data_IF_179505632716
#
_entry.id   IF_179505632716
#
_cell.length_a   1.000
_cell.length_b   1.000
_cell.length_c   1.000
_cell.angle_alpha   90.00
_cell.angle_beta   90.00
_cell.angle_gamma   90.00
#
_symmetry.space_group_name_H-M   'P 1'
#
loop_
_entity.id
_entity.type
_entity.pdbx_description
1 polymer ?
#
# COMPACT_ATOMS: atom_id res chain seq x y z
N UNK A 1 -31.15 12.65 28.92
CA UNK A 1 -31.08 12.48 27.70
C UNK A 1 -30.73 13.48 26.60
N UNK A 2 -30.54 14.93 27.38
CA UNK A 2 -29.83 15.45 26.49
C UNK A 2 -28.21 16.05 26.36
N UNK A 3 -27.69 15.25 27.00
CA UNK A 3 -25.98 15.30 26.63
C UNK A 3 -25.73 14.40 25.85
N UNK A 4 -26.38 12.91 25.95
CA UNK A 4 -25.65 12.33 24.40
C UNK A 4 -25.77 13.05 22.92
N UNK A 5 -26.48 14.02 23.41
CA UNK A 5 -26.77 14.74 21.66
C UNK A 5 -25.34 15.38 21.46
N UNK A 6 -24.65 15.91 22.31
CA UNK A 6 -23.49 17.23 21.78
C UNK A 6 -22.44 15.70 21.65
N UNK A 7 -21.82 15.21 22.62
CA UNK A 7 -20.95 13.65 22.53
C UNK A 7 -20.84 13.21 21.11
N UNK A 8 -22.40 13.02 20.54
CA UNK A 8 -22.24 12.13 19.49
C UNK A 8 -22.21 12.76 18.20
N UNK A 9 -22.68 14.05 18.51
CA UNK A 9 -22.66 15.14 17.53
C UNK A 9 -20.76 15.40 17.43
N UNK A 10 -20.39 15.64 18.47
CA UNK A 10 -18.59 15.99 18.39
C UNK A 10 -18.06 14.35 17.92
N UNK A 11 -18.54 13.58 18.29
CA UNK A 11 -17.85 12.46 17.75
C UNK A 11 -17.81 12.20 15.95
N UNK A 12 -19.32 12.56 15.76
CA UNK A 12 -19.34 12.56 13.93
C UNK A 12 -18.84 13.57 13.77
N UNK A 13 -18.19 14.89 13.98
CA UNK A 13 -17.59 15.47 13.70
C UNK A 13 -15.73 15.43 13.58
N UNK A 14 -15.55 15.28 14.51
CA UNK A 14 -13.84 14.05 14.92
C UNK A 14 -14.28 13.54 14.05
N UNK A 15 -14.99 12.29 13.71
CA UNK A 15 -14.77 10.99 12.85
C UNK A 15 -14.52 11.86 11.50
N UNK A 16 -15.46 12.86 11.01
CA UNK A 16 -15.05 13.75 9.79
C UNK A 16 -14.20 14.41 9.21
N UNK A 17 -13.94 14.83 10.50
CA UNK A 17 -12.34 15.80 10.48
C UNK A 17 -11.12 14.59 10.33
N UNK A 18 -11.39 13.40 11.01
CA UNK A 18 -10.15 12.46 10.73
C UNK A 18 -10.18 11.46 9.33
N UNK A 19 -11.27 11.89 8.80
CA UNK A 19 -11.62 11.48 7.13
C UNK A 19 -10.89 11.65 6.10
N UNK A 20 -10.84 13.56 6.50
CA UNK A 20 -10.57 14.55 5.58
C UNK A 20 -9.13 14.08 5.61
N UNK A 21 -8.44 14.18 7.26
CA UNK A 21 -7.05 13.94 7.42
C UNK A 21 -6.20 12.67 6.69
N UNK A 22 -7.05 11.94 6.46
CA UNK A 22 -7.06 10.54 5.72
C UNK A 22 -7.02 10.43 4.30
N UNK A 23 -8.32 11.67 3.89
CA UNK A 23 -8.37 11.82 2.31
C UNK A 23 -7.02 12.16 2.11
N UNK A 24 -6.12 13.34 2.67
CA UNK A 24 -5.61 14.03 2.88
C UNK A 24 -3.82 13.29 2.23
N UNK A 25 -3.94 12.24 3.35
CA UNK A 25 -2.71 11.39 3.88
C UNK A 25 -2.52 10.09 2.48
N UNK A 26 -3.52 9.75 2.09
CA UNK A 26 -3.95 8.71 1.17
C UNK A 26 -3.29 9.37 -0.22
N UNK A 27 -3.71 10.67 -0.52
CA UNK A 27 -3.39 11.64 -1.86
C UNK A 27 -2.23 11.84 -1.86
N UNK A 28 -1.46 11.98 -0.50
CA UNK A 28 -0.28 12.37 -0.24
C UNK A 28 0.94 11.17 -0.55
N UNK A 29 0.50 10.01 -0.17
CA UNK A 29 1.48 8.97 -0.10
C UNK A 29 0.89 8.16 -1.25
N UNK A 30 -0.29 8.12 -2.08
CA UNK A 30 -0.53 7.32 -3.10
C UNK A 30 -0.91 7.91 -4.10
N UNK A 31 -0.57 8.87 -4.71
CA UNK A 31 -0.62 10.08 -5.88
C UNK A 31 -0.84 9.10 -7.32
N UNK A 32 -0.08 8.13 -7.48
CA UNK A 32 -0.35 7.11 -8.78
C UNK A 32 -2.19 6.21 -8.57
N UNK A 33 -2.70 6.87 -7.12
CA UNK A 33 -4.11 5.81 -7.13
C UNK A 33 -5.01 6.68 -7.29
N UNK A 34 -4.40 8.07 -7.55
CA UNK A 34 -5.94 8.80 -7.88
C UNK A 34 -5.66 9.99 -9.74
N UNK A 35 -4.44 9.13 -10.50
CA UNK A 35 -4.08 9.29 -11.92
C UNK A 35 -2.98 10.68 -11.46
N UNK A 36 -2.66 11.05 -10.47
CA UNK A 36 -1.84 11.94 -10.31
C UNK A 36 -0.63 11.71 -10.40
N UNK A 37 0.69 12.62 -11.78
CA UNK A 37 1.18 12.33 -11.91
C UNK A 37 2.65 12.59 -10.74
N UNK A 38 2.75 13.31 -9.92
CA UNK A 38 3.36 13.43 -9.07
C UNK A 38 2.53 14.06 -7.76
N UNK A 39 3.23 13.47 -6.29
CA UNK A 39 2.85 13.63 -5.13
C UNK A 39 3.01 14.92 -4.63
N UNK A 40 1.49 15.37 -4.43
CA UNK A 40 1.63 17.04 -3.70
C UNK A 40 2.76 17.08 -2.68
N UNK A 41 3.25 16.18 -1.93
CA UNK A 41 4.10 16.62 -0.98
C UNK A 41 4.79 15.13 -0.71
N UNK A 42 6.14 15.59 -0.73
CA UNK A 42 7.38 14.38 0.03
C UNK A 42 7.58 14.26 1.19
N UNK A 43 6.65 12.82 1.50
CA UNK A 43 6.78 13.06 2.50
C UNK A 43 7.54 11.02 2.98
N UNK A 44 8.46 11.16 3.47
CA UNK A 44 9.63 10.35 3.86
C UNK A 44 8.55 8.82 3.97
N UNK A 45 8.94 7.55 3.42
CA UNK A 45 8.35 5.93 3.42
C UNK A 45 8.14 5.30 4.71
N UNK A 46 8.92 6.16 5.42
CA UNK A 46 8.92 5.63 7.02
C UNK A 46 7.63 5.98 7.87
N UNK A 47 7.19 7.15 7.49
CA UNK A 47 6.00 7.52 8.13
C UNK A 47 4.60 6.75 7.47
N UNK A 48 4.90 6.00 6.41
CA UNK A 48 3.55 5.58 5.92
C UNK A 48 3.48 3.87 6.93
N UNK A 49 4.05 3.57 7.40
CA UNK A 49 3.95 2.47 8.60
C UNK A 49 2.88 2.95 9.32
N UNK A 50 3.50 4.36 10.34
CA UNK A 50 2.67 4.98 11.14
C UNK A 50 1.36 5.16 10.68
N UNK A 51 0.92 5.76 9.62
CA UNK A 51 -0.19 6.18 8.95
C UNK A 51 -1.27 4.96 8.85
N UNK A 52 -0.29 4.37 7.99
CA UNK A 52 -1.36 3.07 8.07
C UNK A 52 -1.64 2.34 9.36
N UNK A 53 -0.96 2.43 10.78
CA UNK A 53 -1.14 1.91 12.11
C UNK A 53 -2.56 2.91 12.47
N UNK A 54 -2.05 4.06 12.29
CA UNK A 54 -3.26 5.14 12.82
C UNK A 54 -4.22 5.27 12.42
N UNK A 55 -4.20 4.32 10.98
CA UNK A 55 -5.78 4.54 9.78
C UNK A 55 -6.54 3.13 10.68
N UNK A 56 -5.64 2.05 10.51
CA UNK A 56 -6.51 0.60 11.75
C UNK A 56 -6.86 1.17 12.49
N UNK A 57 -6.20 1.56 13.30
CA UNK A 57 -6.71 1.64 14.83
C UNK A 57 -7.86 3.08 14.86
N UNK A 58 -8.40 3.99 13.98
CA UNK A 58 -9.46 4.76 13.82
C UNK A 58 -10.64 4.04 12.82
N UNK A 59 -9.99 3.01 12.21
CA UNK A 59 -11.02 1.95 11.45
C UNK A 59 -11.88 1.42 12.32
N UNK A 60 -11.33 0.57 13.44
CA UNK A 60 -11.56 -0.32 14.36
C UNK A 60 -12.46 0.38 15.16
N UNK A 61 -12.15 1.99 15.67
CA UNK A 61 -13.75 2.87 16.54
C UNK A 61 -14.32 2.95 15.73
N UNK A 62 -14.31 3.64 14.04
CA UNK A 62 -15.03 3.87 13.68
C UNK A 62 -16.32 2.81 13.61
N UNK A 63 -16.00 1.25 13.61
CA UNK A 63 -16.60 0.17 13.36
C UNK A 63 -17.29 -0.09 14.61
N UNK A 64 -16.44 0.19 15.64
CA UNK A 64 -16.99 -0.16 16.90
C UNK A 64 -18.10 0.80 17.68
N UNK A 65 -17.59 2.06 16.93
CA UNK A 65 -19.00 3.06 17.28
C UNK A 65 -20.39 3.18 16.18
N UNK A 66 -20.47 2.50 14.94
CA UNK A 66 -20.98 2.06 14.36
C UNK A 66 -22.00 0.61 14.47
N UNK A 67 -21.54 -0.06 15.30
CA UNK A 67 -21.88 -1.11 15.42
C UNK A 67 -22.57 -1.28 17.18
N UNK A 68 -22.04 -0.13 17.77
CA UNK A 68 -23.35 0.42 19.20
C UNK A 68 -24.28 1.06 18.82
N UNK A 69 -24.17 2.00 17.66
CA UNK A 69 -25.15 3.03 17.06
C UNK A 69 -26.34 1.80 16.17
N UNK A 70 -25.62 0.89 15.71
CA UNK A 70 -26.72 -0.20 15.44
C UNK A 70 -27.48 -1.24 16.19
N UNK A 71 -26.90 -1.57 17.76
CA UNK A 71 -27.72 -2.44 18.19
C UNK A 71 -28.16 -1.67 19.30
N UNK A 72 -28.20 -0.25 19.40
CA UNK A 72 -29.63 0.59 19.81
C UNK A 72 -30.73 0.41 18.71
N UNK A 73 -30.39 0.67 17.84
CA UNK A 73 -31.54 0.69 16.76
C UNK A 73 -32.70 -0.33 16.48
N UNK A 74 -32.21 -1.47 16.30
CA UNK A 74 -32.80 -3.05 15.86
C UNK A 74 -33.40 -3.18 14.83
N UNK A 75 -33.19 -1.90 14.20
CA UNK A 75 -33.82 -1.97 12.77
C UNK A 75 -32.73 -1.53 11.76
N UNK A 76 -32.61 -2.76 11.18
CA UNK A 76 -31.36 -2.30 10.05
C UNK A 76 -31.86 -1.36 8.86
N UNK A 77 -33.31 -1.40 8.31
CA UNK A 77 -33.28 -0.10 7.30
C UNK A 77 -33.31 1.22 7.68
N UNK A 78 -33.43 1.29 8.70
CA UNK A 78 -33.62 2.69 9.49
C UNK A 78 -32.33 3.25 9.74
N UNK A 79 -31.42 2.09 10.30
CA UNK A 79 -30.16 2.41 10.56
C UNK A 79 -29.05 2.82 9.27
N UNK A 80 -29.42 1.87 8.03
CA UNK A 80 -29.16 2.65 6.83
C UNK A 80 -29.03 3.75 6.59
N UNK A 81 -30.45 3.98 6.39
CA UNK A 81 -30.62 5.41 5.65
C UNK A 81 -30.24 6.41 6.83
N UNK A 82 -29.69 6.49 8.03
CA UNK A 82 -29.34 7.36 9.11
C UNK A 82 -28.07 7.38 9.11
N UNK A 83 -27.07 6.32 9.29
CA UNK A 83 -25.74 6.67 9.29
C UNK A 83 -25.34 6.21 7.75
N UNK A 84 -26.03 6.46 6.92
CA UNK A 84 -25.29 6.19 5.65
C UNK A 84 -23.55 6.48 5.34
N UNK A 85 -23.52 7.61 5.56
CA UNK A 85 -22.13 8.51 4.95
C UNK A 85 -21.68 7.71 6.64
N UNK A 86 -21.26 7.04 7.29
CA UNK A 86 -20.69 6.43 8.41
C UNK A 86 -20.02 5.22 7.30
N UNK A 87 -21.76 4.53 7.52
CA UNK A 87 -21.09 2.98 6.48
C UNK A 87 -20.21 3.25 5.47
N UNK A 88 -20.62 4.29 4.69
CA UNK A 88 -19.16 4.94 3.54
C UNK A 88 -18.08 5.01 3.95
N UNK A 89 -17.88 5.95 4.76
CA UNK A 89 -16.42 5.89 5.10
C UNK A 89 -16.11 4.44 5.92
N UNK A 90 -16.63 3.72 6.36
CA UNK A 90 -16.24 2.05 6.83
C UNK A 90 -15.92 1.30 5.87
N UNK A 91 -16.83 1.62 4.63
CA UNK A 91 -16.69 0.65 3.53
C UNK A 91 -15.17 1.22 2.18
N UNK A 92 -15.16 2.40 2.66
CA UNK A 92 -14.21 3.42 1.67
C UNK A 92 -13.05 3.02 2.36
N UNK A 93 -12.91 2.85 3.72
CA UNK A 93 -10.91 2.35 4.28
C UNK A 93 -10.46 1.23 3.40
N UNK A 94 -11.25 0.13 3.37
CA UNK A 94 -10.83 -1.46 3.41
C UNK A 94 -10.63 -1.41 1.50
N UNK A 95 -11.51 -0.34 1.41
CA UNK A 95 -11.79 -0.30 -0.34
C UNK A 95 -10.77 0.09 -0.86
N UNK A 96 -9.79 1.06 -0.30
CA UNK A 96 -8.74 1.96 -0.98
C UNK A 96 -7.66 1.36 -0.43
N UNK A 97 -7.90 0.70 0.58
CA UNK A 97 -6.62 -0.27 1.17
C UNK A 97 -6.20 -1.79 -0.06
N UNK A 98 -7.58 -1.91 -0.40
CA UNK A 98 -7.32 -3.50 -1.36
C UNK A 98 -7.03 -2.81 -2.19
N UNK A 99 -7.49 -1.73 -3.33
CA UNK A 99 -6.84 -1.11 -4.59
C UNK A 99 -5.15 -0.87 -4.18
N UNK A 100 -4.37 -0.36 -2.92
CA UNK A 100 -3.33 -0.17 -2.47
C UNK A 100 -2.20 -1.45 -3.44
N UNK A 101 -2.99 -2.78 -2.46
CA UNK A 101 -2.62 -4.17 -2.78
C UNK A 101 -2.85 -4.39 -3.94
N UNK A 102 -3.67 -4.23 -5.02
CA UNK A 102 -3.53 -4.65 -6.10
C UNK A 102 -3.10 -3.93 -7.30
N UNK A 103 -2.61 -2.41 -6.93
CA UNK A 103 -1.05 -2.35 -7.62
C UNK A 103 -0.26 -2.46 -7.46
N UNK A 104 0.07 -3.29 -6.22
CA UNK A 104 2.17 -3.14 -5.43
C UNK A 104 1.72 -4.82 -5.85
N UNK A 105 0.86 -5.71 -6.60
CA UNK A 105 0.53 -6.80 -7.33
C UNK A 105 1.12 -6.93 -8.63
N UNK A 106 0.28 -6.30 -9.17
CA UNK A 106 0.30 -5.67 -10.42
C UNK A 106 2.40 -5.21 -10.63
N UNK A 107 2.30 -4.65 -10.32
CA UNK A 107 4.25 -4.10 -10.49
C UNK A 107 5.06 -4.94 -10.07
N UNK A 108 4.88 -5.88 -8.77
CA UNK A 108 5.06 -7.09 -8.11
C UNK A 108 5.57 -7.94 -9.30
N UNK A 109 4.60 -8.35 -10.32
CA UNK A 109 4.18 -9.56 -11.14
C UNK A 109 5.23 -8.87 -12.34
N UNK A 110 5.29 -7.48 -13.06
CA UNK A 110 5.80 -7.03 -13.80
C UNK A 110 7.68 -7.13 -13.54
N UNK A 111 7.63 -7.10 -12.29
CA UNK A 111 9.09 -6.87 -11.61
C UNK A 111 9.20 -7.97 -11.48
N UNK A 112 8.65 -9.12 -11.17
CA UNK A 112 8.93 -10.65 -11.26
C UNK A 112 9.03 -11.26 -12.83
N UNK A 113 8.23 -10.66 -13.58
CA UNK A 113 8.51 -11.29 -14.97
C UNK A 113 9.96 -10.73 -15.41
N UNK A 114 10.17 -9.46 -15.22
CA UNK A 114 11.68 -8.96 -15.66
C UNK A 114 12.72 -9.78 -14.86
N UNK A 115 12.37 -10.11 -13.67
CA UNK A 115 13.34 -10.83 -12.76
C UNK A 115 13.56 -12.00 -13.57
N UNK A 116 12.38 -13.00 -13.83
CA UNK A 116 12.94 -14.19 -14.74
C UNK A 116 13.23 -14.12 -16.05
N UNK A 117 13.35 -12.99 -16.51
CA UNK A 117 14.32 -12.45 -17.98
C UNK A 117 15.53 -12.60 -17.03
N UNK A 118 16.03 -11.54 -16.40
CA UNK A 118 16.96 -11.15 -15.85
C UNK A 118 18.19 -12.68 -15.33
N UNK A 119 17.30 -13.41 -14.21
CA UNK A 119 17.86 -14.53 -13.77
C UNK A 119 18.21 -15.42 -14.78
N UNK A 120 17.77 -15.75 -15.92
CA UNK A 120 18.30 -16.60 -17.71
C UNK A 120 19.23 -15.66 -17.93
N UNK A 121 19.68 -14.56 -18.06
CA UNK A 121 20.49 -13.54 -18.59
C UNK A 121 21.76 -13.91 -17.77
N UNK A 122 21.43 -14.00 -16.68
CA UNK A 122 22.91 -13.68 -15.45
C UNK A 122 23.15 -15.52 -15.22
N UNK A 123 22.27 -16.46 -15.32
CA UNK A 123 23.05 -17.71 -15.39
C UNK A 123 23.47 -17.99 -16.62
N UNK A 124 22.95 -17.75 -18.02
CA UNK A 124 23.88 -17.76 -18.95
C UNK A 124 24.87 -16.99 -19.02
N UNK A 125 25.33 -15.59 -18.20
CA UNK A 125 26.30 -14.81 -18.56
C UNK A 125 27.48 -15.34 -17.43
N UNK A 126 27.15 -16.46 -16.22
CA UNK A 126 27.87 -16.78 -14.94
C UNK A 126 28.52 -18.02 -15.91
N UNK A 127 27.90 -18.68 -16.53
CA UNK A 127 28.02 -20.11 -17.67
C UNK A 127 29.18 -19.42 -18.37
N UNK A 128 28.69 -18.24 -19.06
CA UNK A 128 29.95 -17.68 -20.29
C UNK A 128 31.33 -17.13 -19.73
N UNK A 129 30.80 -16.77 -18.55
CA UNK A 129 32.19 -15.96 -17.76
C UNK A 129 33.12 -16.96 -17.09
N UNK A 130 32.94 -18.54 -17.08
CA UNK A 130 33.44 -20.02 -16.27
C UNK A 130 34.46 -20.14 -17.78
N UNK A 131 33.71 -19.75 -18.79
CA UNK A 131 34.45 -20.15 -20.13
C UNK A 131 35.86 -19.29 -20.80
N UNK A 132 35.00 -18.34 -20.45
CA UNK A 132 36.16 -17.12 -20.70
C UNK A 132 37.33 -17.73 -19.82
N UNK A 133 37.05 -17.63 -18.79
CA UNK A 133 37.94 -17.79 -17.73
C UNK A 133 39.12 -18.61 -17.86
N UNK A 134 38.87 -19.87 -18.98
CA UNK A 134 38.91 -20.96 -18.87
C UNK A 134 39.89 -20.80 -20.33
N UNK A 135 39.65 -20.18 -21.35
CA UNK A 135 40.14 -19.55 -22.56
C UNK A 135 41.29 -18.61 -21.98
N UNK A 136 40.88 -17.77 -21.18
CA UNK A 136 42.79 -16.82 -20.74
C UNK A 136 43.37 -17.80 -20.32
N UNK A 137 43.12 -19.10 -19.36
CA UNK A 137 44.41 -19.43 -18.83
C UNK A 137 45.18 -19.90 -19.77
N UNK A 138 44.71 -20.92 -20.43
CA UNK A 138 44.92 -21.57 -21.89
C UNK A 138 45.78 -20.49 -22.55
N UNK A 139 45.22 -19.67 -23.05
CA UNK A 139 46.47 -18.50 -24.07
C UNK A 139 47.44 -18.11 -23.32
N UNK A 140 47.31 -18.02 -21.54
CA UNK A 140 48.11 -17.46 -20.91
C UNK A 140 49.61 -18.47 -20.88
N UNK A 141 49.15 -19.70 -20.87
CA UNK A 141 50.37 -20.85 -20.92
C UNK A 141 50.97 -21.25 -22.29
N UNK A 142 49.70 -20.98 -23.37
CA UNK A 142 50.26 -21.11 -24.86
C UNK A 142 51.67 -19.48 -25.23
N UNK A 143 51.13 -18.52 -24.25
CA UNK A 143 52.14 -17.67 -24.66
C UNK A 143 53.48 -17.87 -24.03
N UNK A 144 53.73 -18.46 -22.65
CA UNK A 144 54.14 -18.94 -21.89
C UNK A 144 55.48 -19.76 -22.50
N UNK A 145 54.62 -20.85 -23.35
CA UNK A 145 55.59 -22.20 -24.07
C UNK A 145 56.32 -21.31 -25.62
N UNK A 146 55.72 -19.95 -25.97
CA UNK A 146 56.92 -19.43 -27.13
C UNK A 146 57.53 -18.60 -27.09
N UNK A 147 57.61 -18.64 -25.44
CA UNK A 147 58.70 -17.47 -25.15
C UNK A 147 60.19 -18.27 -24.48
N UNK A 148 59.83 -19.37 -24.52
CA UNK A 148 61.02 -20.20 -23.83
C UNK A 148 61.68 -21.58 -24.92
#
# INVERSE_FOLDING_TARGET
MVEKSLLAKSLDFVLLGMAVVYFVGFVAFHPGSLFLKEAPYHIPHEYEIYFEIVLWVFFGLLVFDLYLKYKKLNDWKLFLKKHWHEILMVVLIPFLTAFKIAKISANLVKTLKASKSGFKIFYKAKKASKHFKCLATVWSIAALNHLL
#
